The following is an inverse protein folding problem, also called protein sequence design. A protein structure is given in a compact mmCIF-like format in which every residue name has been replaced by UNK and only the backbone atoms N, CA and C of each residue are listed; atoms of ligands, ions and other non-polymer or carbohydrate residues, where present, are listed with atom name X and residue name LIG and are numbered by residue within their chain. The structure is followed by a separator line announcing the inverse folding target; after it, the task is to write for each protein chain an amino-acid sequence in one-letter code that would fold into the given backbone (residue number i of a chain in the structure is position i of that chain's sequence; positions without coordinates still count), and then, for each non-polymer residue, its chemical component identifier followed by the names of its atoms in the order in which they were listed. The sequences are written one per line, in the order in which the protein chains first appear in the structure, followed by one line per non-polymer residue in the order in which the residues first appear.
data_IF_888492041009
#
_entry.id   IF_888492041009
#
_cell.length_a   1.000
_cell.length_b   1.000
_cell.length_c   1.000
_cell.angle_alpha   90.00
_cell.angle_beta   90.00
_cell.angle_gamma   90.00
#
_symmetry.space_group_name_H-M   'P 1'
#
loop_
_entity.id
_entity.type
_entity.pdbx_description
1 polymer ?
#
# COMPACT_ATOMS: atom_id res chain seq x y z
N UNK A 1 1.63 -45.33 -5.35
CA UNK A 1 0.71 -44.36 -4.13
C UNK A 1 1.88 -43.23 -3.82
N UNK A 2 1.46 -42.57 -4.25
CA UNK A 2 2.30 -40.74 -4.29
C UNK A 2 1.30 -40.21 -3.37
N UNK A 3 2.39 -39.90 -2.19
CA UNK A 3 2.51 -38.58 -1.22
C UNK A 3 3.55 -37.70 -1.07
N UNK A 4 3.93 -37.05 -2.43
CA UNK A 4 5.08 -35.81 -2.38
C UNK A 4 3.99 -34.79 -3.16
N UNK A 5 3.51 -33.79 -1.50
CA UNK A 5 2.98 -32.35 -1.96
C UNK A 5 4.16 -31.65 -0.98
N UNK A 6 4.78 -31.86 -0.85
CA UNK A 6 5.75 -30.39 -0.48
C UNK A 6 4.78 -28.71 -0.89
N UNK A 7 4.14 -28.17 0.23
CA UNK A 7 3.62 -27.07 0.25
C UNK A 7 4.40 -25.84 0.00
N UNK A 8 5.03 -25.58 -0.78
CA UNK A 8 5.86 -24.95 -0.43
C UNK A 8 5.17 -23.30 -0.31
N UNK A 9 4.65 -23.02 0.66
CA UNK A 9 4.14 -21.66 1.33
C UNK A 9 5.50 -20.52 1.34
N UNK A 10 5.71 -20.07 0.95
CA UNK A 10 6.47 -18.92 1.10
C UNK A 10 6.10 -17.80 2.13
N UNK A 11 6.79 -18.50 3.07
CA UNK A 11 6.39 -17.23 4.50
C UNK A 11 8.03 -17.77 5.00
N UNK A 12 8.54 -16.89 4.09
CA UNK A 12 10.06 -16.32 5.25
C UNK A 12 10.11 -14.77 5.59
N UNK A 13 9.60 -15.21 6.93
CA UNK A 13 9.62 -13.71 7.88
C UNK A 13 11.16 -13.67 8.03
N UNK A 14 12.03 -12.91 7.84
CA UNK A 14 13.38 -13.15 7.59
C UNK A 14 14.45 -11.34 7.29
N UNK A 15 13.82 -10.22 7.43
CA UNK A 15 14.69 -8.94 7.48
C UNK A 15 14.36 -8.47 8.66
N UNK A 16 15.33 -9.05 9.62
CA UNK A 16 15.69 -8.06 10.65
C UNK A 16 15.92 -7.15 10.37
N UNK A 17 15.70 -5.83 9.56
CA UNK A 17 16.94 -4.30 9.18
C UNK A 17 15.59 -3.76 9.06
N UNK A 18 16.16 -2.55 10.15
CA UNK A 18 15.76 -1.05 9.89
C UNK A 18 15.41 -0.88 8.25
N UNK A 19 14.19 -0.70 8.04
CA UNK A 19 13.79 0.08 6.50
C UNK A 19 14.17 1.39 6.94
N UNK A 20 15.45 1.93 6.95
CA UNK A 20 15.94 3.53 6.71
C UNK A 20 16.26 3.29 4.47
N UNK A 21 15.64 3.31 4.07
CA UNK A 21 15.50 3.79 2.88
C UNK A 21 15.65 2.18 2.31
N UNK A 22 14.61 1.39 1.17
CA UNK A 22 14.15 1.73 0.06
C UNK A 22 13.22 0.16 -0.05
N UNK A 23 11.94 0.86 0.62
CA UNK A 23 10.73 0.13 -0.28
C UNK A 23 11.09 -0.26 -1.64
N UNK A 24 10.43 -1.94 -2.10
CA UNK A 24 10.87 -2.07 -3.95
C UNK A 24 10.33 -1.28 -4.77
N UNK A 25 9.25 -0.89 -4.09
CA UNK A 25 8.15 0.18 -4.58
C UNK A 25 8.58 1.84 -5.18
N UNK A 26 9.74 2.26 -3.78
CA UNK A 26 9.80 3.32 -4.15
C UNK A 26 11.02 3.37 -5.51
N UNK A 27 11.99 2.11 -5.21
CA UNK A 27 12.75 2.24 -6.67
C UNK A 27 11.53 2.26 -8.02
N UNK A 28 10.78 1.35 -8.14
CA UNK A 28 9.85 1.61 -9.27
C UNK A 28 9.70 2.93 -9.40
N UNK A 29 9.18 3.60 -8.39
CA UNK A 29 8.34 4.72 -8.69
C UNK A 29 9.40 5.84 -8.99
N UNK A 30 10.61 5.76 -8.55
CA UNK A 30 11.89 6.70 -9.25
C UNK A 30 11.93 6.27 -10.78
N UNK A 31 12.06 4.93 -10.99
CA UNK A 31 11.80 4.28 -12.17
C UNK A 31 10.61 5.12 -13.35
N UNK A 32 9.82 5.85 -12.83
CA UNK A 32 8.61 5.76 -13.78
C UNK A 32 7.74 7.35 -13.26
N UNK A 33 8.53 7.95 -12.46
CA UNK A 33 7.88 9.12 -11.81
C UNK A 33 8.97 10.40 -11.71
N UNK A 34 9.21 11.20 -11.58
CA UNK A 34 9.65 12.49 -10.86
C UNK A 34 9.09 13.14 -9.70
N UNK A 35 8.96 12.77 -8.73
CA UNK A 35 8.37 12.89 -7.49
C UNK A 35 9.56 12.51 -6.25
N UNK A 36 9.02 13.39 -5.52
CA UNK A 36 9.40 12.89 -3.82
C UNK A 36 8.80 11.74 -3.14
N UNK A 37 9.64 10.80 -2.84
CA UNK A 37 9.29 9.45 -2.09
C UNK A 37 9.55 9.49 -0.88
N UNK A 38 8.80 9.29 0.08
CA UNK A 38 8.38 9.32 1.46
C UNK A 38 8.11 7.85 1.92
N UNK A 39 9.21 7.41 2.42
CA UNK A 39 8.92 5.61 3.30
C UNK A 39 8.98 5.94 4.58
N UNK A 40 7.80 5.56 5.14
CA UNK A 40 7.27 5.84 6.43
C UNK A 40 7.10 4.14 7.31
N UNK A 41 7.56 4.24 8.29
CA UNK A 41 6.92 3.01 9.26
C UNK A 41 5.55 2.45 9.06
N UNK A 42 4.66 1.20 9.59
CA UNK A 42 3.56 1.11 9.17
C UNK A 42 2.60 1.45 10.12
N UNK A 43 3.23 1.77 11.06
CA UNK A 43 2.48 3.18 12.32
C UNK A 43 3.67 4.29 12.69
N UNK A 44 3.23 5.27 11.83
CA UNK A 44 4.02 6.15 11.34
C UNK A 44 4.41 7.29 12.66
N UNK A 45 5.58 7.21 13.15
CA UNK A 45 5.76 7.95 14.02
C UNK A 45 5.34 9.89 14.16
N UNK A 46 5.36 10.81 15.07
CA UNK A 46 5.06 12.34 14.89
C UNK A 46 5.77 13.32 13.71
N UNK A 47 6.80 12.24 14.03
CA UNK A 47 8.15 13.11 13.19
C UNK A 47 8.39 12.68 11.56
N UNK A 48 7.74 11.57 11.63
CA UNK A 48 7.36 10.87 10.14
C UNK A 48 5.81 11.35 9.18
N UNK A 49 4.82 11.53 10.07
CA UNK A 49 4.19 12.30 9.83
C UNK A 49 4.22 14.05 9.77
N UNK A 50 5.27 14.22 10.22
CA UNK A 50 5.28 16.01 10.29
C UNK A 50 6.15 15.90 8.72
N UNK A 51 6.95 15.02 8.78
CA UNK A 51 7.92 14.85 7.09
C UNK A 51 7.08 14.66 6.05
N UNK A 52 5.97 13.91 6.13
CA UNK A 52 4.70 13.80 5.49
C UNK A 52 4.11 14.91 5.03
N UNK A 53 3.52 15.63 6.01
CA UNK A 53 2.57 16.89 5.73
C UNK A 53 3.42 18.01 5.27
N UNK A 54 4.29 17.94 5.80
CA UNK A 54 5.67 19.16 5.22
C UNK A 54 5.75 19.08 3.79
N UNK A 55 6.01 17.91 3.47
CA UNK A 55 6.47 17.42 1.66
C UNK A 55 5.08 17.83 0.50
N UNK A 56 3.68 17.25 1.65
CA UNK A 56 2.06 17.09 0.97
C UNK A 56 2.29 18.71 0.60
N UNK A 57 2.66 20.11 1.79
CA UNK A 57 2.12 20.85 1.10
C UNK A 57 2.71 21.50 -0.08
N UNK A 58 3.71 21.17 -0.53
CA UNK A 58 4.48 21.54 -1.75
C UNK A 58 3.83 20.71 -3.15
N UNK A 59 3.31 19.20 -2.60
CA UNK A 59 2.94 18.63 -3.94
C UNK A 59 1.48 18.92 -4.40
N UNK A 60 1.53 18.83 -5.88
CA UNK A 60 0.21 19.19 -6.78
C UNK A 60 -0.51 17.55 -6.12
N UNK A 61 -0.54 16.84 -5.79
CA UNK A 61 -0.73 15.84 -5.24
C UNK A 61 -0.16 14.84 -4.45
N UNK A 62 -0.57 13.46 -4.00
CA UNK A 62 0.07 12.53 -3.21
C UNK A 62 -0.64 11.09 -3.90
N UNK A 63 0.22 10.11 -4.06
CA UNK A 63 -0.15 8.83 -4.22
C UNK A 63 0.06 8.31 -2.71
N UNK A 64 -0.71 7.48 -1.85
CA UNK A 64 -0.50 7.04 -0.99
C UNK A 64 -0.27 5.14 -1.76
N UNK A 65 0.44 4.26 -1.04
CA UNK A 65 0.66 3.20 -0.85
C UNK A 65 0.67 2.23 0.45
N UNK A 66 0.10 1.09 0.61
CA UNK A 66 0.11 0.77 1.95
C UNK A 66 -0.05 -1.04 2.22
N UNK A 67 0.99 -2.09 2.82
CA UNK A 67 0.53 -3.20 3.18
C UNK A 67 -0.21 -3.34 3.96
N UNK A 68 -1.45 -4.05 3.38
CA UNK A 68 -2.12 -4.60 5.32
C UNK A 68 -1.81 -5.63 5.38
N UNK A 69 -1.00 -6.21 6.37
CA UNK A 69 -0.63 -7.57 6.35
C UNK A 69 -1.98 -8.32 7.39
N UNK A 70 -2.05 -9.59 7.40
CA UNK A 70 -2.96 -10.37 7.59
C UNK A 70 -2.37 -10.56 9.27
N UNK A 71 -2.87 -10.09 10.25
CA UNK A 71 -2.38 -10.52 11.65
C UNK A 71 -4.03 -11.79 12.02
N UNK A 72 -3.17 -12.68 11.72
CA UNK A 72 -4.03 -13.75 12.58
C UNK A 72 -4.56 -13.85 14.13
N UNK A 73 -3.67 -13.07 14.51
CA UNK A 73 -4.32 -13.33 15.88
C UNK A 73 -5.26 -12.04 16.69
N UNK A 74 -5.60 -11.16 15.84
CA UNK A 74 -6.44 -9.99 16.20
C UNK A 74 -7.95 -9.92 15.28
N UNK A 75 -8.77 -10.69 16.15
CA UNK A 75 -10.59 -11.10 15.46
C UNK A 75 -11.05 -9.84 15.38
N UNK A 76 -10.22 -8.41 14.97
CA UNK A 76 -10.60 -7.50 14.05
C UNK A 76 -10.83 -7.40 13.14
N UNK A 77 -10.18 -8.70 11.95
CA UNK A 77 -10.13 -8.92 10.71
C UNK A 77 -8.53 -7.76 10.53
N UNK A 78 -8.35 -8.15 9.21
CA UNK A 78 -7.54 -6.65 8.30
C UNK A 78 -7.88 -5.40 8.50
N UNK A 79 -6.98 -4.58 8.74
CA UNK A 79 -7.36 -3.05 8.90
C UNK A 79 -5.97 -2.35 9.29
N UNK A 80 -6.43 -1.21 8.67
CA UNK A 80 -5.28 -0.21 8.81
C UNK A 80 -5.04 0.40 9.75
N UNK A 81 -3.78 0.53 9.82
CA UNK A 81 -3.66 1.31 11.28
C UNK A 81 -4.33 2.81 11.48
N UNK A 82 -4.38 3.26 12.51
CA UNK A 82 -5.21 4.14 12.64
C UNK A 82 -4.71 5.73 11.99
N UNK A 83 -3.16 5.73 12.14
CA UNK A 83 -2.45 7.34 11.76
C UNK A 83 -2.63 6.92 9.92
N UNK A 84 -2.33 5.68 9.65
CA UNK A 84 -2.26 5.27 8.21
C UNK A 84 -3.69 6.05 7.67
N UNK A 85 -4.58 5.80 8.32
CA UNK A 85 -5.87 5.84 8.21
C UNK A 85 -6.31 7.19 7.93
N UNK A 86 -6.06 7.72 9.11
CA UNK A 86 -5.91 9.53 9.29
C UNK A 86 -5.53 10.43 8.46
N UNK A 87 -4.34 10.36 7.82
CA UNK A 87 -3.21 10.33 6.90
C UNK A 87 -3.98 10.18 5.61
N UNK A 88 -4.70 9.42 5.14
CA UNK A 88 -5.12 9.41 4.04
C UNK A 88 -6.49 9.93 4.38
N UNK A 89 -7.06 9.79 4.98
CA UNK A 89 -8.47 10.51 5.10
C UNK A 89 -8.63 12.28 5.28
N UNK A 90 -7.06 13.12 5.80
CA UNK A 90 -6.89 13.96 5.54
C UNK A 90 -6.39 14.11 4.17
N UNK A 91 -5.49 14.02 3.63
CA UNK A 91 -5.05 13.83 2.38
C UNK A 91 -6.75 14.33 1.34
N UNK A 92 -7.14 13.31 1.59
CA UNK A 92 -8.25 13.22 0.77
C UNK A 92 -9.53 14.37 0.42
N UNK A 93 -9.67 14.47 2.35
CA UNK A 93 -10.07 15.81 2.46
C UNK A 93 -9.78 17.33 1.64
N UNK A 94 -8.21 17.08 2.12
CA UNK A 94 -8.16 18.42 1.09
C UNK A 94 -7.21 18.48 -0.25
N UNK A 95 -8.29 17.53 -0.85
CA UNK A 95 -8.16 17.12 -2.54
C UNK A 95 -7.31 17.23 -3.05
N UNK A 96 -5.66 16.55 -2.37
CA UNK A 96 -4.15 16.04 -2.47
C UNK A 96 -3.83 14.62 -2.37
N UNK A 97 -4.75 13.76 -1.95
CA UNK A 97 -5.12 12.36 -2.33
C UNK A 97 -5.33 11.84 -3.77
N UNK A 98 -4.55 11.57 -4.54
CA UNK A 98 -5.33 11.15 -5.69
C UNK A 98 -5.13 9.87 -6.02
N UNK A 99 -4.62 8.65 -5.01
CA UNK A 99 -4.96 7.32 -5.56
C UNK A 99 -4.00 6.77 -4.64
N UNK A 100 -4.72 5.39 -4.47
CA UNK A 100 -3.93 4.69 -3.43
C UNK A 100 -3.99 3.20 -3.95
N UNK A 101 -2.46 2.67 -3.42
CA UNK A 101 -2.19 1.45 -3.64
C UNK A 101 -2.23 0.42 -2.56
N UNK A 102 -2.81 -0.98 -2.55
CA UNK A 102 -3.30 -1.84 -1.28
C UNK A 102 -2.53 -3.41 -1.69
N UNK A 103 -1.85 -3.41 -0.78
CA UNK A 103 -1.38 -4.36 -0.83
C UNK A 103 -1.50 -5.93 -0.24
N UNK A 104 -1.64 -6.91 -0.25
CA UNK A 104 -1.75 -8.22 0.50
C UNK A 104 -3.67 -8.43 0.74
N UNK A 105 -4.21 -7.51 1.47
CA UNK A 105 -5.64 -7.88 1.90
C UNK A 105 -6.48 -6.95 1.24
N UNK A 106 -7.97 -7.32 0.39
CA UNK A 106 -8.41 -6.32 0.22
C UNK A 106 -9.40 -5.63 0.84
N UNK A 107 -9.39 -6.69 2.33
CA UNK A 107 -10.15 -6.20 3.12
C UNK A 107 -10.23 -4.66 4.02
N UNK A 108 -8.81 -4.06 3.61
CA UNK A 108 -8.02 -2.61 4.25
C UNK A 108 -9.08 -1.37 3.09
N UNK A 109 -9.45 -2.18 2.61
CA UNK A 109 -10.53 -0.97 1.41
C UNK A 109 -11.81 -0.31 1.74
N UNK A 110 -12.03 -0.86 2.94
CA UNK A 110 -12.98 -0.49 3.56
C UNK A 110 -12.89 0.85 4.42
N UNK A 111 -11.42 0.46 5.03
CA UNK A 111 -10.63 1.43 5.29
C UNK A 111 -9.94 2.78 4.56
N UNK A 112 -10.19 3.18 3.19
CA UNK A 112 -9.71 3.94 2.66
C UNK A 112 -10.59 4.84 2.52
N UNK A 113 -10.54 6.36 2.38
CA UNK A 113 -11.25 7.67 1.88
C UNK A 113 -12.04 7.36 1.07
N UNK A 114 -13.70 7.33 0.87
CA UNK A 114 -14.48 6.94 -0.68
C UNK A 114 -14.04 8.12 -1.56
N UNK A 115 -14.60 7.69 -2.64
CA UNK A 115 -13.87 8.59 -3.71
C UNK A 115 -12.66 8.82 -4.29
N UNK A 116 -11.58 8.43 -3.80
CA UNK A 116 -10.16 8.34 -4.23
C UNK A 116 -10.45 6.84 -5.10
N UNK A 117 -9.24 7.11 -6.23
CA UNK A 117 -9.20 5.84 -6.77
C UNK A 117 -8.09 4.86 -6.08
N UNK A 118 -8.50 3.41 -6.39
CA UNK A 118 -7.65 2.42 -5.37
C UNK A 118 -7.14 1.48 -6.29
N UNK A 119 -5.80 1.28 -6.31
CA UNK A 119 -5.59 -0.35 -6.78
C UNK A 119 -5.82 -1.29 -5.80
N UNK A 120 -6.10 -3.00 -6.03
CA UNK A 120 -5.69 -3.46 -5.29
C UNK A 120 -4.49 -4.60 -5.57
N UNK A 121 -3.18 -4.30 -5.43
CA UNK A 121 -2.21 -5.45 -5.95
C UNK A 121 -1.82 -6.76 -5.30
N UNK A 122 -2.45 -7.07 -4.08
CA UNK A 122 -2.47 -8.54 -3.71
C UNK A 122 -0.89 -8.75 -3.34
N UNK A 123 -0.10 -9.18 -4.37
CA UNK A 123 1.74 -8.99 -4.58
C UNK A 123 2.12 -7.59 -4.05
N UNK A 124 3.41 -8.46 -3.59
CA UNK A 124 4.39 -7.51 -2.99
C UNK A 124 5.16 -7.66 -3.42
N UNK A 125 5.47 -8.99 -4.47
CA UNK A 125 6.45 -8.32 -5.26
C UNK A 125 6.90 -7.42 -6.37
N UNK A 126 7.93 -7.35 -7.04
CA UNK A 126 8.48 -6.44 -8.01
C UNK A 126 7.70 -6.26 -9.07
N UNK A 127 7.28 -7.37 -9.56
CA UNK A 127 5.94 -7.47 -11.20
C UNK A 127 4.75 -6.41 -10.52
N UNK A 128 4.34 -7.30 -9.16
CA UNK A 128 2.91 -7.03 -8.70
C UNK A 128 3.04 -5.24 -8.30
N UNK A 129 4.13 -4.85 -7.86
CA UNK A 129 3.98 -3.51 -7.61
C UNK A 129 4.36 -2.72 -8.67
N UNK A 130 5.10 -2.83 -9.83
CA UNK A 130 4.99 -2.09 -11.06
C UNK A 130 3.62 -2.09 -11.86
N UNK A 131 3.15 -3.69 -11.78
CA UNK A 131 1.63 -3.31 -12.55
C UNK A 131 0.46 -2.79 -11.60
N UNK A 132 0.67 -2.54 -10.47
CA UNK A 132 0.04 -1.59 -9.43
C UNK A 132 -0.04 0.19 -9.78
N UNK A 133 1.46 0.30 -9.71
CA UNK A 133 1.26 1.55 -10.08
C UNK A 133 1.22 1.47 -11.83
N UNK A 134 1.60 1.02 -12.66
CA UNK A 134 1.14 1.35 -13.75
C UNK A 134 -0.68 1.61 -13.98
N UNK A 135 -1.37 0.35 -13.37
CA UNK A 135 -2.61 0.65 -13.46
C UNK A 135 -3.31 1.76 -12.45
N UNK A 136 -2.64 2.47 -11.66
CA UNK A 136 -3.06 3.64 -11.38
C UNK A 136 -2.70 4.75 -11.74
N UNK A 137 -1.46 4.36 -12.98
CA UNK A 137 -1.33 5.59 -13.43
C UNK A 137 -1.96 5.51 -15.15
N UNK A 138 -3.00 4.78 -14.91
CA UNK A 138 -4.11 4.67 -16.44
C UNK A 138 -2.88 4.08 -17.24
N UNK A 139 -1.51 3.30 -17.31
CA UNK A 139 -1.04 2.68 -18.60
C UNK A 139 -1.17 1.18 -18.63
N UNK A 140 -2.33 0.78 -17.46
CA UNK A 140 -2.50 -0.53 -17.53
C UNK A 140 -4.32 -0.52 -17.15
N UNK A 141 -4.90 -1.64 -18.16
CA UNK A 141 -6.09 -2.02 -17.95
C UNK A 141 -6.34 -2.73 -16.46
N UNK A 142 -6.94 -2.68 -15.46
CA UNK A 142 -7.46 -3.38 -14.38
C UNK A 142 -8.93 -4.10 -14.63
N UNK A 143 -8.80 -5.30 -15.41
CA UNK A 143 -10.18 -6.00 -15.59
C UNK A 143 -10.66 -6.76 -14.38
N UNK A 144 -10.14 -6.73 -13.27
CA UNK A 144 -9.97 -7.84 -12.03
C UNK A 144 -11.15 -7.33 -11.31
N UNK A 145 -11.92 -8.56 -11.03
CA UNK A 145 -12.77 -8.26 -9.66
C UNK A 145 -12.67 -8.75 -8.29
N UNK A 146 -13.02 -8.24 -7.27
CA UNK A 146 -12.66 -9.17 -5.98
C UNK A 146 -13.00 -10.13 -5.99
N UNK A 147 -12.24 -11.23 -5.33
CA UNK A 147 -13.06 -12.56 -5.09
C UNK A 147 -14.11 -12.66 -3.84
N UNK A 148 -14.09 -11.33 -3.05
CA UNK A 148 -14.87 -11.14 -1.87
C UNK A 148 -15.68 -9.75 -1.86
N UNK A 149 -16.34 -9.86 -1.40
CA UNK A 149 -17.05 -9.34 -0.62
C UNK A 149 -16.47 -7.89 0.32
N UNK A 150 -16.58 -6.96 -0.16
CA UNK A 150 -15.69 -5.88 0.87
C UNK A 150 -16.80 -4.77 1.25
N UNK A 151 -17.46 -4.77 2.46
CA UNK A 151 -18.65 -3.52 3.05
C UNK A 151 -18.02 -2.07 3.36
#
# INVERSE_FOLDING_TARGET
DDLKRHGVGVAEEGVSGGIEGTHPLAQIAREMLDCDIIVASEDPSAEEVQRIESRAQYASGVIGATVAHIQSYKGEGVRLPAKQRELAQRGASEGLLRGLMLFESPYALKDLPKGIPAVVGYGADRFSLRASLEALLGKRACPGRLPVTVG
#
